data_IF_800750220708
#
_entry.id   IF_800750220708
#
_cell.length_a   1.000
_cell.length_b   1.000
_cell.length_c   1.000
_cell.angle_alpha   90.00
_cell.angle_beta   90.00
_cell.angle_gamma   90.00
#
_symmetry.space_group_name_H-M   'P 1'
#
loop_
_entity.id
_entity.type
_entity.pdbx_description
1 polymer ?
#
# COMPACT_ATOMS: atom_id res chain seq x y z
N UNK A 1 5.74 -20.88 -1.82
CA UNK A 1 4.86 -20.06 -2.55
C UNK A 1 5.96 -18.94 -2.77
N UNK A 2 5.95 -18.18 -3.48
CA UNK A 2 7.21 -16.77 -3.83
C UNK A 2 6.66 -16.03 -2.84
N UNK A 3 7.94 -15.06 -1.90
CA UNK A 3 7.20 -14.32 -0.96
C UNK A 3 6.89 -13.10 -1.51
N UNK A 4 5.63 -12.64 -1.57
CA UNK A 4 4.81 -11.59 -2.85
C UNK A 4 6.02 -10.46 -3.00
N UNK A 5 5.63 -9.74 -3.73
CA UNK A 5 7.00 -8.69 -4.19
C UNK A 5 6.23 -7.45 -3.29
N UNK A 6 7.03 -6.01 -3.14
CA UNK A 6 6.26 -5.02 -2.65
C UNK A 6 5.00 -4.29 -3.57
N UNK A 7 4.96 -4.63 -5.12
CA UNK A 7 3.81 -3.91 -5.55
C UNK A 7 2.83 -4.36 -5.41
N UNK A 8 2.59 -6.17 -5.23
CA UNK A 8 1.73 -7.33 -4.70
C UNK A 8 1.47 -6.98 -3.16
N UNK A 9 1.86 -6.32 -2.41
CA UNK A 9 1.69 -6.11 -1.11
C UNK A 9 0.99 -4.48 -1.41
N UNK A 10 1.40 -3.79 -1.82
CA UNK A 10 0.96 -2.58 -2.18
C UNK A 10 -0.45 -2.90 -2.41
N UNK A 11 -0.51 -3.35 -3.67
CA UNK A 11 -1.89 -3.61 -4.66
C UNK A 11 -3.10 -4.54 -3.70
N UNK A 12 -2.71 -5.34 -2.58
CA UNK A 12 -3.45 -6.13 -2.00
C UNK A 12 -3.97 -4.78 -0.47
N UNK A 13 -2.91 -3.87 -0.20
CA UNK A 13 -3.02 -2.99 0.71
C UNK A 13 -4.42 -1.97 0.09
N UNK A 14 -4.01 -1.57 -1.08
CA UNK A 14 -4.64 -0.63 -1.46
C UNK A 14 -6.16 -1.26 -1.77
N UNK A 15 -6.42 -2.40 -2.45
CA UNK A 15 -7.42 -3.10 -1.94
C UNK A 15 -8.44 -3.48 -0.35
N UNK A 16 -7.72 -3.87 0.37
CA UNK A 16 -8.21 -3.18 1.29
C UNK A 16 -8.67 -1.76 1.99
N UNK A 17 -8.02 -0.90 1.97
CA UNK A 17 -8.31 0.64 2.17
C UNK A 17 -8.99 0.47 1.36
N UNK A 18 -9.83 0.23 0.12
CA UNK A 18 -10.58 0.23 -0.84
C UNK A 18 -12.19 0.47 -0.37
N UNK A 19 -11.76 -1.12 -0.12
CA UNK A 19 -12.90 -1.80 0.62
C UNK A 19 -13.84 -1.34 1.78
N UNK A 20 -12.81 -0.51 3.04
CA UNK A 20 -12.63 0.33 3.94
C UNK A 20 -13.12 1.61 4.03
N UNK A 21 -13.30 1.75 3.05
CA UNK A 21 -14.00 3.36 2.78
C UNK A 21 -14.30 3.56 0.97
N UNK A 22 -15.70 2.94 1.66
CA UNK A 22 -16.60 2.47 -0.30
C UNK A 22 -17.13 3.40 -0.59
N UNK A 23 -16.93 4.82 0.43
CA UNK A 23 -17.50 6.64 -0.35
C UNK A 23 -16.16 7.26 -0.65
N UNK A 24 -14.93 6.68 -1.12
CA UNK A 24 -13.78 7.37 -1.78
C UNK A 24 -13.75 5.74 -2.71
N UNK A 25 -14.42 6.25 -3.80
CA UNK A 25 -13.97 5.19 -5.07
C UNK A 25 -12.93 5.38 -5.91
N UNK A 26 -12.49 6.34 -5.89
CA UNK A 26 -11.48 7.11 -6.71
C UNK A 26 -10.10 6.55 -5.93
N UNK A 27 -10.14 5.93 -4.41
CA UNK A 27 -8.91 5.90 -4.11
C UNK A 27 -7.71 5.15 -4.51
N UNK A 28 -6.46 5.71 -4.65
CA UNK A 28 -5.66 4.83 -4.66
C UNK A 28 -4.36 4.98 -4.11
N UNK A 29 -3.24 3.92 -4.46
CA UNK A 29 -2.27 4.27 -3.72
C UNK A 29 -1.47 3.99 -4.95
N UNK A 30 0.22 4.70 -4.48
CA UNK A 30 1.31 4.70 -4.93
C UNK A 30 2.72 4.98 -3.83
N UNK A 31 3.51 4.35 -3.95
CA UNK A 31 4.60 4.58 -3.29
C UNK A 31 5.81 5.06 -3.70
N UNK A 32 6.90 5.13 -3.00
CA UNK A 32 7.92 5.91 -3.01
C UNK A 32 9.14 5.02 -2.33
N UNK A 33 9.81 4.44 -3.14
CA UNK A 33 10.89 3.11 -2.74
C UNK A 33 12.16 3.65 -3.07
N UNK A 34 13.57 2.50 -1.84
CA UNK A 34 14.38 3.67 -2.20
C UNK A 34 15.19 2.51 -3.40
N UNK A 35 16.41 3.13 -3.92
CA UNK A 35 17.19 2.18 -5.02
C UNK A 35 17.85 1.47 -3.93
N UNK A 36 17.48 0.24 -3.31
CA UNK A 36 18.28 -0.51 -2.34
C UNK A 36 17.76 -1.73 -2.77
N UNK A 37 18.48 -2.73 -2.61
CA UNK A 37 17.69 -4.21 -2.37
C UNK A 37 17.43 -4.19 -1.29
N UNK A 38 16.07 -5.05 -1.16
CA UNK A 38 15.67 -5.35 0.12
C UNK A 38 14.69 -4.53 1.08
N UNK A 39 14.91 -3.18 0.17
CA UNK A 39 14.26 -2.27 0.61
C UNK A 39 12.67 -2.21 0.98
N UNK A 40 12.13 -1.76 2.27
CA UNK A 40 10.73 -1.09 1.78
C UNK A 40 10.38 0.08 0.85
N UNK A 41 9.23 0.66 1.47
CA UNK A 41 9.07 1.71 1.07
C UNK A 41 9.50 3.06 1.74
N UNK A 42 9.92 4.07 1.28
CA UNK A 42 10.09 5.52 1.67
C UNK A 42 8.98 5.94 2.36
N UNK A 43 7.82 6.32 1.41
CA UNK A 43 6.85 7.12 1.49
C UNK A 43 5.70 6.27 1.05
N UNK A 44 4.14 6.37 1.25
CA UNK A 44 2.84 6.65 0.79
C UNK A 44 2.52 7.44 0.22
N UNK A 45 2.13 7.24 -1.07
CA UNK A 45 1.24 8.23 -1.86
C UNK A 45 -0.14 7.95 -1.92
N UNK A 46 -1.11 8.89 -1.72
CA UNK A 46 -2.66 8.69 -1.27
C UNK A 46 -3.56 9.79 -2.56
N UNK A 47 -3.86 8.88 -3.28
CA UNK A 47 -4.74 9.50 -4.27
C UNK A 47 -6.48 9.75 -3.97
N UNK A 48 -6.97 10.38 -4.26
CA UNK A 48 -8.41 10.16 -4.58
C UNK A 48 -9.18 10.55 -3.68
N UNK A 49 -8.28 11.50 -2.33
CA UNK A 49 -8.79 12.04 -0.78
C UNK A 49 -8.60 13.27 -1.25
N UNK A 50 -8.70 13.97 -1.74
CA UNK A 50 -8.87 15.77 -2.26
C UNK A 50 -9.18 16.40 -1.34
N UNK A 51 -8.75 17.79 -1.02
CA UNK A 51 -8.96 18.77 0.23
C UNK A 51 -9.53 18.21 1.80
N UNK A 52 -9.09 16.63 1.83
CA UNK A 52 -9.34 16.27 3.45
C UNK A 52 -8.20 15.85 4.15
N UNK A 53 -6.77 16.63 4.44
CA UNK A 53 -5.60 16.30 4.67
C UNK A 53 -5.73 15.41 5.68
N UNK A 54 -6.49 15.39 6.86
CA UNK A 54 -6.60 14.47 8.22
C UNK A 54 -7.10 13.06 7.35
N UNK A 55 -7.91 12.96 6.61
CA UNK A 55 -8.56 11.66 6.26
C UNK A 55 -7.43 11.06 5.21
N UNK A 56 -6.92 12.03 4.11
CA UNK A 56 -5.69 11.44 3.54
C UNK A 56 -4.06 11.34 4.53
N UNK A 57 -4.17 11.69 5.94
CA UNK A 57 -3.15 11.44 6.57
C UNK A 57 -3.16 10.22 7.61
N UNK A 58 -4.60 9.74 7.59
CA UNK A 58 -5.17 8.64 8.67
C UNK A 58 -5.23 7.47 7.39
N UNK A 59 -4.95 7.36 6.24
CA UNK A 59 -5.38 6.57 5.48
C UNK A 59 -3.80 5.70 4.99
N UNK A 60 -3.38 6.95 5.03
CA UNK A 60 -1.62 6.73 5.08
C UNK A 60 -1.16 5.78 5.99
N UNK A 61 -1.18 6.39 7.36
CA UNK A 61 -0.84 5.91 8.31
C UNK A 61 -1.21 4.79 8.54
N UNK A 62 -2.52 4.19 7.85
CA UNK A 62 -3.05 2.35 8.38
C UNK A 62 -2.48 2.02 6.99
N UNK A 63 -2.10 2.61 5.95
CA UNK A 63 -1.47 1.90 4.99
C UNK A 63 -0.15 1.37 5.15
N UNK A 64 0.38 2.13 5.89
CA UNK A 64 2.03 2.01 6.51
C UNK A 64 1.46 1.07 7.22
N UNK A 65 0.96 0.91 8.35
CA UNK A 65 0.56 0.09 9.27
C UNK A 65 0.60 -1.28 8.91
N UNK A 66 -0.49 -1.65 7.39
CA UNK A 66 -0.66 -2.77 7.07
C UNK A 66 0.40 -3.03 6.51
N UNK A 67 1.06 -2.58 5.68
CA UNK A 67 2.21 -3.06 4.89
C UNK A 67 3.34 -3.23 5.94
N UNK A 68 3.61 -2.89 7.19
CA UNK A 68 4.31 -3.53 8.20
C UNK A 68 4.03 -5.05 8.90
N UNK A 69 2.90 -4.88 9.09
CA UNK A 69 2.02 -6.32 9.00
C UNK A 69 2.52 -7.61 8.42
N UNK A 70 2.11 -7.28 7.09
CA UNK A 70 3.07 -7.72 5.80
C UNK A 70 4.26 -8.16 5.61
N UNK A 71 5.56 -7.44 6.27
CA UNK A 71 6.72 -7.59 6.61
C UNK A 71 7.46 -6.59 5.53
N UNK A 72 6.93 -5.21 5.59
CA UNK A 72 7.21 -4.70 4.43
C UNK A 72 7.35 -3.23 4.88
N UNK A 73 8.77 -2.78 5.52
CA UNK A 73 9.09 -1.49 6.22
C UNK A 73 8.26 0.12 5.22
N UNK A 74 7.60 1.02 6.30
CA UNK A 74 7.75 2.14 4.96
C UNK A 74 8.79 3.39 6.40
N UNK A 75 9.97 3.57 5.96
CA UNK A 75 10.53 4.20 6.74
C UNK A 75 11.45 5.16 5.36
N UNK A 76 11.37 6.43 6.07
CA UNK A 76 12.62 7.34 4.77
C UNK A 76 14.19 7.04 5.14
N UNK A 77 14.95 6.26 4.77
CA UNK A 77 16.11 6.18 4.53
C UNK A 77 17.15 6.78 3.46
N UNK A 78 18.47 7.48 5.16
CA UNK A 78 18.79 8.87 4.52
C UNK A 78 19.99 8.23 3.67
N UNK A 79 20.15 8.89 2.59
CA UNK A 79 21.26 8.73 1.75
C UNK A 79 20.86 7.83 0.81
N UNK A 80 19.78 7.47 0.52
CA UNK A 80 18.88 6.98 -1.35
C UNK A 80 18.33 7.72 -1.62
N UNK A 81 18.47 7.59 -3.07
CA UNK A 81 17.44 8.25 -4.13
C UNK A 81 16.50 7.21 -3.74
N UNK A 82 15.26 7.43 -4.42
CA UNK A 82 13.83 7.44 -4.57
C UNK A 82 13.32 7.02 -5.30
N UNK A 83 12.38 6.07 -5.91
CA UNK A 83 11.64 6.40 -7.10
C UNK A 83 9.96 5.46 -7.08
N UNK A 84 9.17 6.16 -7.78
CA UNK A 84 7.74 5.59 -7.55
C UNK A 84 7.75 4.45 -8.00
N UNK A 85 6.31 3.54 -7.26
CA UNK A 85 6.14 2.37 -7.68
C UNK A 85 4.55 2.54 -7.33
N UNK A 86 4.02 1.59 -8.37
CA UNK A 86 2.49 1.29 -8.97
C UNK A 86 2.36 -0.23 -8.35
N UNK A 87 1.00 -0.13 -7.67
CA UNK A 87 0.45 -1.12 -7.06
C UNK A 87 0.75 -2.24 -8.20
N UNK A 88 0.79 -3.84 -8.49
CA UNK A 88 -0.03 -4.62 -8.88
C UNK A 88 -0.97 -5.06 -8.25
N UNK A 89 -2.68 -4.65 -8.75
CA UNK A 89 -3.66 -4.91 -8.48
C UNK A 89 -4.38 -5.82 -8.76
N UNK A 90 -4.88 -6.65 -7.71
CA UNK A 90 -6.04 -7.77 -8.20
C UNK A 90 -6.45 -7.02 -9.70
N UNK A 91 -6.44 -8.21 -10.24
CA UNK A 91 -7.62 -8.29 -11.90
C UNK A 91 -8.75 -8.95 -11.97
N UNK A 92 -8.98 -10.01 -11.54
CA UNK A 92 -9.69 -10.86 -11.23
C UNK A 92 -10.47 -10.75 -9.33
N UNK A 93 -11.44 -11.37 -9.61
CA UNK A 93 -12.50 -11.41 -7.82
C UNK A 93 -11.68 -12.34 -7.13
N UNK A 94 -11.49 -13.48 -7.49
CA UNK A 94 -10.73 -14.27 -7.10
C UNK A 94 -9.20 -13.93 -6.21
N UNK A 95 -8.54 -12.86 -7.29
CA UNK A 95 -6.96 -12.14 -6.66
C UNK A 95 -7.85 -10.75 -5.87
N UNK A 96 -8.65 -10.42 -6.09
CA UNK A 96 -9.16 -9.61 -5.02
C UNK A 96 -9.98 -9.95 -3.57
N UNK A 97 -10.57 -11.07 -3.74
CA UNK A 97 -10.62 -11.82 -2.46
C UNK A 97 -9.18 -12.57 -1.37
N UNK A 98 -8.74 -12.53 -2.54
CA UNK A 98 -7.49 -13.45 -1.97
C UNK A 98 -7.11 -12.21 -1.69
N UNK A 99 -6.80 -11.66 -1.76
CA UNK A 99 -5.98 -9.93 -1.22
C UNK A 99 -6.50 -9.34 0.21
N UNK A 100 -7.43 -9.33 0.23
CA UNK A 100 -8.58 -8.72 1.52
C UNK A 100 -8.53 -9.93 2.35
N UNK A 101 -8.64 -11.02 2.01
CA UNK A 101 -8.58 -12.21 3.02
C UNK A 101 -6.76 -12.29 4.02
N UNK A 102 -5.57 -11.98 2.94
CA UNK A 102 -3.86 -11.82 3.48
C UNK A 102 -4.18 -10.69 4.34
N UNK A 103 -5.05 -9.26 3.74
CA UNK A 103 -4.50 -7.64 4.86
C UNK A 103 -5.24 -8.46 5.99
N UNK A 104 -6.39 -9.20 6.07
CA UNK A 104 -7.71 -9.36 7.44
C UNK A 104 -7.25 -10.56 8.20
N UNK A 105 -6.03 -11.46 7.47
CA UNK A 105 -5.61 -12.45 8.27
C UNK A 105 -4.05 -11.90 9.07
N UNK A 106 -3.39 -10.83 8.77
CA UNK A 106 -2.76 -10.18 9.36
C UNK A 106 -2.67 -9.36 10.35
N UNK A 107 -4.31 -8.09 10.33
CA UNK A 107 -4.63 -7.23 11.45
C UNK A 107 -5.11 -7.64 12.62
#
# INVERSE_FOLDING_TARGET
>A
MDTPDRKMLLGWVEAALRADNADLPTLRLAAQSHYRPGSGFAFIEVYGVDDQRDRRRGIRAEASRLLGLLGCKVDLEVGYDVFTVYPTRPETAHQHLRALKVVRDAR
#
